data_IF_707613414127
#
_entry.id   IF_707613414127
#
_cell.length_a   1.000
_cell.length_b   1.000
_cell.length_c   1.000
_cell.angle_alpha   90.00
_cell.angle_beta   90.00
_cell.angle_gamma   90.00
#
_symmetry.space_group_name_H-M   'P 1'
#
loop_
_entity.id
_entity.type
_entity.pdbx_description
1 polymer ?
#
# COMPACT_ATOMS: atom_id res chain seq x y z
N UNK A 1 -4.47 -15.00 0.26
CA UNK A 1 -5.80 -14.63 0.97
C UNK A 1 -7.12 -15.95 0.76
N UNK A 2 -6.94 -17.23 0.33
CA UNK A 2 -7.37 -18.20 0.80
C UNK A 2 -7.57 -18.79 1.70
N UNK A 3 -5.85 -19.43 2.07
CA UNK A 3 -5.32 -20.01 3.25
C UNK A 3 -5.83 -18.51 4.77
N UNK A 4 -5.68 -17.55 4.63
CA UNK A 4 -5.66 -16.47 5.81
C UNK A 4 -6.85 -16.40 6.33
N UNK A 5 -7.72 -16.57 5.07
CA UNK A 5 -9.29 -16.27 4.99
C UNK A 5 -9.85 -17.90 5.65
N UNK A 6 -9.39 -19.05 5.55
CA UNK A 6 -9.91 -20.37 5.83
C UNK A 6 -9.38 -20.57 7.92
N UNK A 7 -8.02 -19.82 7.51
CA UNK A 7 -7.54 -19.95 9.00
C UNK A 7 -8.10 -19.29 9.51
N UNK A 8 -8.60 -17.45 9.32
CA UNK A 8 -9.51 -16.52 10.15
C UNK A 8 -11.13 -17.46 10.78
N UNK A 9 -11.63 -18.01 9.90
CA UNK A 9 -12.47 -18.47 10.25
C UNK A 9 -12.67 -19.36 11.00
N UNK A 10 -11.24 -20.61 10.89
CA UNK A 10 -11.20 -21.20 11.84
C UNK A 10 -10.86 -20.54 13.61
N UNK A 11 -9.85 -19.72 13.66
CA UNK A 11 -9.71 -19.15 14.79
C UNK A 11 -11.11 -18.71 15.39
N UNK A 12 -12.12 -18.25 14.20
CA UNK A 12 -13.20 -17.40 14.98
C UNK A 12 -14.21 -17.98 15.43
N UNK A 13 -14.37 -19.28 14.29
CA UNK A 13 -15.12 -20.57 15.13
C UNK A 13 -14.63 -21.27 15.87
N UNK A 14 -13.30 -21.38 16.58
CA UNK A 14 -12.85 -22.43 17.71
C UNK A 14 -13.13 -21.25 18.97
N UNK A 15 -12.95 -19.70 19.14
CA UNK A 15 -13.77 -19.07 20.19
C UNK A 15 -15.27 -18.55 19.97
N UNK A 16 -15.96 -18.52 18.91
CA UNK A 16 -17.28 -18.38 19.41
C UNK A 16 -18.07 -20.06 20.22
N UNK A 17 -17.17 -20.92 19.39
CA UNK A 17 -17.84 -22.55 19.93
C UNK A 17 -17.36 -22.45 21.37
N UNK A 18 -16.47 -22.10 22.01
CA UNK A 18 -15.47 -22.13 23.22
C UNK A 18 -17.48 -21.07 24.32
N UNK A 19 -17.26 -20.14 23.41
CA UNK A 19 -18.43 -19.54 23.86
C UNK A 19 -19.79 -19.91 24.20
N UNK A 20 -20.40 -20.66 23.01
CA UNK A 20 -21.22 -21.42 23.00
C UNK A 20 -21.25 -22.64 23.58
N UNK A 21 -20.21 -23.54 24.39
CA UNK A 21 -19.80 -24.39 25.32
C UNK A 21 -19.92 -23.65 26.60
N UNK A 22 -19.69 -22.64 26.99
CA UNK A 22 -19.89 -21.76 28.16
C UNK A 22 -21.43 -21.25 28.02
N UNK A 23 -22.35 -21.12 26.90
CA UNK A 23 -23.59 -21.07 27.34
C UNK A 23 -24.36 -22.61 27.86
N UNK A 24 -23.99 -23.19 27.09
CA UNK A 24 -24.69 -24.37 27.64
C UNK A 24 -24.45 -24.62 29.42
N UNK A 25 -23.36 -24.84 29.51
CA UNK A 25 -22.99 -24.43 30.86
C UNK A 25 -23.51 -24.34 31.87
N UNK A 26 -24.20 -22.35 31.55
CA UNK A 26 -25.17 -21.54 32.39
C UNK A 26 -26.39 -22.45 32.61
N UNK A 27 -27.06 -23.32 31.90
CA UNK A 27 -28.66 -23.94 32.11
C UNK A 27 -28.47 -25.43 31.92
N UNK A 28 -29.39 -26.25 32.29
CA UNK A 28 -30.14 -27.42 31.84
C UNK A 28 -30.80 -27.43 30.60
N UNK A 29 -31.59 -26.67 30.51
CA UNK A 29 -32.59 -26.64 29.00
C UNK A 29 -31.79 -26.37 27.57
N UNK A 30 -31.88 -26.90 27.04
CA UNK A 30 -31.21 -27.07 25.32
C UNK A 30 -31.82 -25.71 24.85
N UNK A 31 -33.07 -25.51 24.88
CA UNK A 31 -33.39 -24.13 24.49
C UNK A 31 -33.34 -23.07 25.21
N UNK A 32 -33.20 -22.76 25.90
CA UNK A 32 -32.38 -21.69 26.98
C UNK A 32 -30.50 -21.51 26.60
N UNK A 33 -30.35 -22.62 26.42
CA UNK A 33 -29.16 -22.75 26.01
C UNK A 33 -28.64 -22.03 24.77
N UNK A 34 -29.73 -22.47 23.28
CA UNK A 34 -29.16 -22.04 22.40
C UNK A 34 -29.84 -20.61 22.34
N UNK A 35 -30.23 -20.37 23.02
CA UNK A 35 -30.95 -18.98 23.22
C UNK A 35 -29.54 -18.13 24.05
N UNK A 36 -28.96 -18.01 24.87
CA UNK A 36 -27.90 -17.45 25.50
C UNK A 36 -26.54 -17.95 24.77
N UNK A 37 -26.71 -18.74 23.61
CA UNK A 37 -25.40 -19.11 23.13
C UNK A 37 -24.99 -18.10 22.02
N UNK A 38 -26.57 -18.04 21.18
CA UNK A 38 -26.61 -16.69 20.24
C UNK A 38 -26.24 -15.30 20.99
N UNK A 39 -26.88 -15.17 22.03
CA UNK A 39 -26.82 -13.75 22.82
C UNK A 39 -25.30 -13.28 23.36
N UNK A 40 -24.50 -14.76 23.92
CA UNK A 40 -23.29 -14.48 24.23
C UNK A 40 -22.34 -14.20 23.19
N UNK A 41 -22.33 -15.37 21.43
CA UNK A 41 -22.10 -15.11 20.43
C UNK A 41 -21.89 -13.18 19.77
N UNK A 42 -23.35 -13.19 19.77
CA UNK A 42 -23.64 -11.51 19.64
C UNK A 42 -23.09 -10.44 19.88
N UNK A 43 -22.25 -10.63 21.08
CA UNK A 43 -21.53 -9.74 21.44
C UNK A 43 -20.94 -9.13 21.16
N UNK A 44 -19.77 -9.76 20.89
CA UNK A 44 -18.54 -9.75 20.12
C UNK A 44 -18.28 -9.54 18.70
N UNK A 45 -19.82 -9.88 17.82
CA UNK A 45 -20.06 -9.68 16.46
C UNK A 45 -20.86 -7.92 16.38
N UNK A 46 -21.68 -8.11 17.35
CA UNK A 46 -22.24 -6.40 17.10
C UNK A 46 -21.68 -5.44 17.98
N UNK A 47 -20.92 -5.42 19.16
CA UNK A 47 -20.12 -4.65 19.87
C UNK A 47 -19.62 -3.20 18.85
N UNK A 48 -19.20 -3.51 17.62
CA UNK A 48 -18.15 -2.39 16.88
C UNK A 48 -19.45 -1.76 15.98
N UNK A 49 -20.19 -2.08 15.63
CA UNK A 49 -21.83 -1.28 15.26
C UNK A 49 -22.11 -0.61 16.24
N UNK A 50 -22.53 -0.82 17.86
CA UNK A 50 -23.14 -0.24 18.77
C UNK A 50 -22.36 0.64 19.50
N UNK A 51 -20.97 0.83 19.10
CA UNK A 51 -20.45 1.52 20.19
C UNK A 51 -19.43 2.12 19.61
N UNK A 52 -19.52 2.84 17.87
CA UNK A 52 -18.16 2.97 17.23
C UNK A 52 -17.26 4.37 17.72
N UNK A 53 -17.47 4.84 18.38
CA UNK A 53 -16.73 6.18 18.69
C UNK A 53 -15.54 5.93 19.40
N UNK A 54 -15.66 4.74 19.94
CA UNK A 54 -13.92 4.45 21.01
C UNK A 54 -12.91 3.30 20.05
N UNK A 55 -11.89 3.64 20.02
CA UNK A 55 -10.56 2.73 19.49
C UNK A 55 -10.31 1.24 20.85
N UNK A 56 -10.94 1.30 21.79
CA UNK A 56 -10.67 0.18 22.54
C UNK A 56 -11.57 -0.91 22.09
N UNK A 57 -13.28 -0.10 21.47
CA UNK A 57 -14.40 -1.34 21.93
C UNK A 57 -14.35 -1.98 20.35
N UNK A 58 -13.85 -0.60 19.59
CA UNK A 58 -14.04 -0.95 18.26
C UNK A 58 -12.52 -2.57 18.19
N UNK A 59 -11.42 -2.38 18.84
CA UNK A 59 -10.40 -3.16 18.96
C UNK A 59 -11.21 -4.80 19.56
N UNK A 60 -12.37 -4.75 20.36
CA UNK A 60 -13.00 -6.01 20.85
C UNK A 60 -13.92 -6.56 19.56
N UNK A 61 -14.46 -5.64 18.38
CA UNK A 61 -14.94 -6.34 17.73
C UNK A 61 -14.55 -7.62 16.88
N UNK A 62 -15.10 -8.69 16.74
CA UNK A 62 -14.44 -9.55 16.08
C UNK A 62 -14.66 -9.51 14.82
N UNK A 63 -15.59 -9.24 14.30
CA UNK A 63 -15.98 -8.45 12.63
C UNK A 63 -14.48 -7.53 12.04
N UNK A 64 -13.89 -6.91 12.65
CA UNK A 64 -13.03 -5.79 12.57
C UNK A 64 -11.79 -6.56 12.34
N UNK A 65 -11.44 -7.41 13.49
CA UNK A 65 -10.00 -8.31 13.72
C UNK A 65 -10.22 -9.11 12.91
N UNK A 66 -11.49 -9.67 12.05
CA UNK A 66 -11.83 -10.71 10.76
C UNK A 66 -11.26 -9.63 9.46
N UNK A 67 -11.84 -8.93 9.18
CA UNK A 67 -11.19 -8.11 8.09
C UNK A 67 -9.77 -8.18 7.60
N UNK A 68 -8.41 -8.10 8.12
CA UNK A 68 -7.65 -8.23 7.92
C UNK A 68 -7.48 -9.98 6.77
N UNK A 69 -7.79 -11.25 7.80
CA UNK A 69 -8.12 -11.96 7.18
C UNK A 69 -8.57 -12.52 6.04
N UNK A 70 -8.91 -11.20 5.69
CA UNK A 70 -10.37 -11.51 4.67
C UNK A 70 -9.23 -10.82 3.47
N UNK A 71 -8.36 -9.96 3.41
CA UNK A 71 -7.93 -8.91 3.05
C UNK A 71 -6.23 -9.88 2.33
N UNK A 72 -6.03 -10.86 3.15
CA UNK A 72 -4.81 -11.65 3.03
C UNK A 72 -3.82 -11.48 3.50
N UNK A 73 -3.75 -10.78 5.31
CA UNK A 73 -2.81 -10.65 6.16
C UNK A 73 -3.30 -11.47 7.40
N UNK A 74 -2.11 -12.21 8.33
CA UNK A 74 -2.60 -12.81 9.49
C UNK A 74 -1.58 -11.39 10.47
N UNK A 75 -2.51 -10.78 10.84
CA UNK A 75 -1.91 -9.40 12.02
C UNK A 75 -1.89 -10.79 13.65
N UNK A 76 -1.23 -10.23 14.16
CA UNK A 76 -0.66 -11.09 15.44
C UNK A 76 -2.03 -10.69 16.12
N UNK A 77 -1.94 -9.47 16.20
CA UNK A 77 -3.07 -8.89 17.39
C UNK A 77 -4.86 -9.53 17.32
N UNK A 78 -4.72 -9.91 15.82
CA UNK A 78 -6.14 -11.06 16.02
C UNK A 78 -6.09 -11.99 15.85
N UNK A 79 -4.70 -12.38 15.85
CA UNK A 79 -4.53 -13.69 16.61
C UNK A 79 -4.50 -14.27 17.85
N UNK A 80 -4.51 -13.26 18.69
CA UNK A 80 -4.19 -13.16 20.03
C UNK A 80 -5.86 -12.88 20.53
N UNK A 81 -6.28 -11.95 20.06
CA UNK A 81 -7.51 -11.70 20.38
C UNK A 81 -8.45 -13.18 20.13
N UNK A 82 -8.52 -13.90 19.32
CA UNK A 82 -9.26 -15.12 19.29
C UNK A 82 -8.95 -15.85 20.20
N UNK A 83 -7.96 -16.13 20.43
CA UNK A 83 -7.30 -17.11 21.45
C UNK A 83 -7.13 -16.67 22.64
N UNK A 84 -7.27 -15.44 22.88
CA UNK A 84 -7.61 -14.80 24.41
C UNK A 84 -9.42 -15.03 24.37
N UNK A 85 -10.18 -14.93 23.66
CA UNK A 85 -11.66 -15.24 23.62
C UNK A 85 -11.82 -16.18 24.06
N UNK A 86 -11.50 -17.40 23.39
CA UNK A 86 -11.40 -18.93 23.58
C UNK A 86 -10.93 -19.41 24.97
N UNK A 87 -9.71 -19.01 25.11
CA UNK A 87 -9.36 -19.06 26.66
C UNK A 87 -9.80 -18.73 27.66
N UNK A 88 -10.55 -17.41 27.65
CA UNK A 88 -11.45 -16.69 28.29
C UNK A 88 -12.75 -17.82 28.64
N UNK A 89 -13.20 -17.72 27.30
CA UNK A 89 -14.74 -19.07 27.53
C UNK A 89 -14.32 -20.12 27.83
N UNK A 90 -12.82 -20.35 28.07
CA UNK A 90 -12.96 -21.84 28.16
C UNK A 90 -12.55 -22.19 30.09
N UNK A 91 -12.16 -20.93 30.13
CA UNK A 91 -11.87 -21.13 31.71
C UNK A 91 -13.09 -20.29 32.22
N UNK A 92 -14.26 -19.78 31.97
CA UNK A 92 -15.36 -19.47 32.72
C UNK A 92 -16.09 -21.25 32.46
N UNK A 93 -16.38 -21.45 31.82
CA UNK A 93 -16.73 -23.18 31.29
C UNK A 93 -16.33 -23.85 32.68
N UNK A 94 -15.07 -24.14 32.60
CA UNK A 94 -13.92 -24.51 33.76
C UNK A 94 -14.72 -24.49 35.04
N UNK A 95 -15.00 -23.00 35.50
CA UNK A 95 -15.05 -22.90 36.29
C UNK A 95 -16.69 -22.99 36.78
N UNK A 96 -17.64 -22.84 35.64
CA UNK A 96 -18.87 -23.50 36.09
C UNK A 96 -19.21 -24.93 36.57
N UNK A 97 -18.27 -25.48 35.64
CA UNK A 97 -18.20 -27.11 35.84
C UNK A 97 -17.77 -27.15 37.14
N UNK A 98 -16.70 -26.72 37.70
CA UNK A 98 -16.29 -27.12 39.00
C UNK A 98 -16.71 -26.78 40.14
N UNK A 99 -17.85 -26.07 39.74
CA UNK A 99 -18.55 -25.03 40.61
C UNK A 99 -20.08 -26.17 41.38
N UNK A 100 -20.56 -26.81 40.03
CA UNK A 100 -20.76 -27.94 40.70
C UNK A 100 -20.56 -29.29 41.69
N UNK A 101 -19.17 -28.92 42.00
CA UNK A 101 -18.89 -29.80 42.79
C UNK A 101 -18.29 -29.13 44.10
N UNK A 102 -18.53 -28.11 44.59
CA UNK A 102 -18.15 -26.95 45.71
C UNK A 102 -19.12 -27.85 47.33
N UNK A 103 -18.77 -28.41 48.32
CA UNK A 103 -19.02 -28.59 49.39
C UNK A 103 -19.70 -26.99 49.92
N UNK A 104 -21.33 -26.91 50.23
CA UNK A 104 -22.05 -25.98 51.47
C UNK A 104 -21.14 -24.98 51.77
N UNK A 105 -20.03 -25.24 52.58
CA UNK A 105 -19.13 -24.58 53.80
C UNK A 105 -17.92 -24.25 53.38
N UNK A 106 -17.58 -23.87 51.92
CA UNK A 106 -16.82 -23.46 51.72
C UNK A 106 -16.96 -22.47 50.38
N UNK A 107 -18.18 -22.20 50.04
CA UNK A 107 -18.65 -22.18 48.92
C UNK A 107 -18.45 -20.29 48.34
N UNK A 108 -18.33 -19.42 49.71
CA UNK A 108 -17.84 -18.27 49.95
C UNK A 108 -16.80 -17.82 49.86
N UNK A 109 -15.35 -18.37 50.15
CA UNK A 109 -14.41 -18.24 50.29
C UNK A 109 -13.98 -18.78 48.74
N UNK A 110 -14.27 -19.61 47.87
CA UNK A 110 -13.59 -20.51 46.99
C UNK A 110 -14.42 -19.71 45.64
N UNK A 111 -15.84 -19.05 45.87
CA UNK A 111 -16.43 -18.12 44.75
C UNK A 111 -15.59 -16.33 44.79
N UNK A 112 -14.68 -16.09 45.96
CA UNK A 112 -14.11 -15.29 45.84
C UNK A 112 -12.75 -15.33 44.74
N UNK A 113 -12.52 -16.44 45.54
CA UNK A 113 -11.31 -16.90 44.39
C UNK A 113 -11.21 -17.23 43.20
N UNK A 114 -12.07 -18.27 42.54
CA UNK A 114 -12.38 -17.82 41.25
C UNK A 114 -12.81 -16.45 40.90
N UNK A 115 -13.69 -15.64 40.91
CA UNK A 115 -13.67 -14.01 40.50
C UNK A 115 -12.44 -13.21 40.51
N UNK A 116 -11.29 -13.36 41.58
CA UNK A 116 -10.18 -12.90 41.62
C UNK A 116 -9.19 -13.47 40.13
N UNK A 117 -8.97 -14.88 40.55
CA UNK A 117 -8.21 -15.09 39.21
C UNK A 117 -8.86 -14.72 37.50
N UNK A 118 -10.79 -15.04 37.61
CA UNK A 118 -11.06 -14.56 36.03
C UNK A 118 -10.73 -13.02 36.00
N UNK A 119 -10.63 -12.19 36.77
CA UNK A 119 -10.60 -10.60 36.70
C UNK A 119 -9.37 -10.46 36.20
N UNK A 120 -8.50 -11.41 37.21
CA UNK A 120 -6.98 -11.47 36.67
C UNK A 120 -6.61 -11.65 35.55
N UNK A 121 -7.11 -12.64 34.95
CA UNK A 121 -6.85 -13.59 33.36
C UNK A 121 -7.49 -12.79 32.50
N UNK A 122 -8.89 -11.74 32.61
CA UNK A 122 -9.56 -10.85 31.75
C UNK A 122 -8.17 -9.94 31.74
N UNK A 123 -7.54 -9.28 32.42
CA UNK A 123 -6.91 -8.03 32.59
C UNK A 123 -5.78 -8.44 32.27
N UNK A 124 -4.67 -9.75 32.26
CA UNK A 124 -3.92 -10.48 31.68
C UNK A 124 -4.07 -10.03 29.98
N UNK A 125 -5.09 -10.79 29.32
CA UNK A 125 -5.57 -11.17 27.98
C UNK A 125 -5.63 -9.73 27.55
N UNK A 126 -6.59 -9.03 28.09
CA UNK A 126 -6.70 -7.51 28.00
C UNK A 126 -5.24 -7.18 27.25
N UNK A 127 -4.58 -6.95 28.25
CA UNK A 127 -3.40 -6.37 28.13
C UNK A 127 -2.39 -6.90 27.15
N UNK A 128 -2.42 -8.20 27.07
CA UNK A 128 -1.70 -9.00 25.87
C UNK A 128 -2.56 -8.06 24.59
N UNK A 129 -4.01 -8.05 24.43
CA UNK A 129 -4.22 -7.88 23.33
C UNK A 129 -3.64 -6.18 22.94
N UNK A 130 -4.01 -5.38 23.77
CA UNK A 130 -3.24 -3.94 23.91
C UNK A 130 -1.97 -3.73 23.46
N UNK A 131 -0.80 -4.33 24.06
CA UNK A 131 -0.02 -4.58 23.78
C UNK A 131 0.43 -5.27 22.32
N UNK A 132 -0.13 -6.54 21.98
CA UNK A 132 -0.04 -6.50 20.88
C UNK A 132 -0.63 -5.86 19.66
N UNK A 133 -1.59 -4.60 19.77
CA UNK A 133 -2.10 -3.95 19.07
C UNK A 133 -1.22 -2.71 18.72
N UNK A 134 -0.33 -2.51 19.84
CA UNK A 134 0.53 -1.15 19.77
C UNK A 134 2.04 -2.06 18.92
N UNK A 135 2.14 -4.13 18.96
CA UNK A 135 3.38 -4.69 18.38
C UNK A 135 2.96 -4.68 17.03
N UNK A 136 3.88 -4.09 15.96
CA UNK A 136 3.51 -4.04 14.63
C UNK A 136 4.36 -5.39 13.74
N UNK A 137 3.77 -6.42 14.15
CA UNK A 137 3.78 -7.62 13.75
C UNK A 137 3.08 -8.30 12.90
N UNK A 138 2.71 -7.95 11.36
CA UNK A 138 2.30 -8.31 10.69
C UNK A 138 2.30 -9.27 9.42
N UNK A 139 1.92 -10.27 9.64
CA UNK A 139 2.90 -11.35 8.13
C UNK A 139 1.96 -11.37 6.96
N UNK A 140 2.32 -10.49 5.89
CA UNK A 140 1.37 -10.55 4.51
C UNK A 140 1.78 -11.85 4.24
N UNK A 141 1.08 -13.01 3.63
CA UNK A 141 1.16 -14.26 3.36
C UNK A 141 0.35 -14.23 2.36
N UNK A 142 -0.15 -12.99 1.46
CA UNK A 142 -0.56 -12.82 -0.51
C UNK A 142 0.83 -13.25 -1.18
N UNK A 143 0.65 -14.10 -2.31
CA UNK A 143 1.59 -15.05 -3.14
C UNK A 143 2.39 -13.98 -3.57
N UNK A 144 2.33 -12.77 -3.28
CA UNK A 144 2.72 -10.99 -4.23
C UNK A 144 3.42 -10.38 -3.30
N UNK A 145 2.98 -10.68 -1.89
CA UNK A 145 3.01 -9.31 -0.88
C UNK A 145 2.32 -8.15 -1.20
N UNK A 146 1.02 -8.27 -2.03
CA UNK A 146 0.88 -7.11 -2.96
C UNK A 146 0.67 -5.75 -1.79
N UNK A 147 0.53 -5.92 -0.38
CA UNK A 147 0.20 -5.26 0.63
C UNK A 147 1.74 -4.69 1.37
N UNK A 148 2.67 -5.01 1.20
CA UNK A 148 4.41 -4.77 2.02
C UNK A 148 4.65 -3.66 0.84
N UNK A 149 5.48 -3.14 1.44
CA UNK A 149 6.18 -1.92 0.91
C UNK A 149 7.70 -1.77 1.25
N UNK A 150 8.29 -1.71 -0.77
CA UNK A 150 9.28 -1.97 -0.67
C UNK A 150 10.46 -1.38 0.18
N UNK A 151 11.61 -2.31 -0.38
CA UNK A 151 12.62 -1.56 0.72
C UNK A 151 12.78 -0.12 0.40
N UNK A 152 12.95 0.46 -0.68
CA UNK A 152 13.41 1.50 -1.32
C UNK A 152 12.49 2.38 -0.50
N UNK A 153 10.83 2.10 -0.11
CA UNK A 153 10.07 3.13 0.33
C UNK A 153 10.51 3.09 1.63
N UNK A 154 10.64 2.05 2.55
CA UNK A 154 10.92 2.21 3.54
C UNK A 154 11.82 2.69 4.01
N UNK A 155 13.07 2.54 3.51
CA UNK A 155 14.27 3.62 3.66
C UNK A 155 13.93 5.48 3.27
N UNK A 156 13.50 5.24 2.41
CA UNK A 156 12.85 7.06 2.32
C UNK A 156 12.23 7.54 3.08
N UNK A 157 10.90 6.22 4.04
CA UNK A 157 10.09 7.36 5.41
C UNK A 157 10.92 6.91 6.72
N UNK A 158 12.16 6.00 6.85
CA UNK A 158 13.09 6.25 7.47
C UNK A 158 13.68 7.72 7.61
N UNK A 159 14.13 8.29 6.62
CA UNK A 159 14.90 9.28 6.17
C UNK A 159 14.23 10.93 6.45
N UNK A 160 12.78 11.09 6.45
CA UNK A 160 12.51 12.19 7.07
C UNK A 160 12.19 12.40 8.21
N UNK A 161 12.11 13.70 8.54
CA UNK A 161 12.90 14.45 9.48
C UNK A 161 11.46 14.64 10.48
N UNK A 162 11.85 14.11 11.80
CA UNK A 162 10.81 14.07 12.37
C UNK A 162 9.86 15.64 13.01
N UNK A 163 10.73 16.20 12.66
CA UNK A 163 10.79 18.05 12.60
C UNK A 163 9.54 18.62 11.17
N UNK A 164 9.45 18.25 10.49
CA UNK A 164 8.63 18.10 9.01
C UNK A 164 8.33 16.87 8.85
N UNK A 165 7.04 16.24 9.57
CA UNK A 165 6.19 15.06 9.39
C UNK A 165 5.67 15.54 8.17
N UNK A 166 5.39 14.30 7.10
CA UNK A 166 3.90 14.28 5.93
C UNK A 166 3.51 13.40 6.55
N UNK A 167 1.93 14.50 6.57
CA UNK A 167 0.51 14.23 6.03
C UNK A 167 0.02 13.76 5.20
N UNK A 168 -0.49 12.19 5.16
CA UNK A 168 -1.08 11.70 3.80
C UNK A 168 -2.61 12.16 4.31
N UNK A 169 -3.58 12.63 3.31
CA UNK A 169 -4.91 13.00 3.55
C UNK A 169 -5.45 12.05 2.24
N UNK A 170 -6.03 10.98 2.77
CA UNK A 170 -6.75 10.04 1.42
C UNK A 170 -8.29 10.15 1.38
N UNK A 171 -8.78 10.86 0.40
CA UNK A 171 -10.40 10.91 0.09
C UNK A 171 -10.93 9.63 -0.67
N UNK A 172 -11.18 9.17 0.24
CA UNK A 172 -12.05 7.86 -0.14
C UNK A 172 -13.60 7.72 -0.01
N UNK A 173 -14.17 7.63 -1.34
CA UNK A 173 -15.61 6.82 -0.85
C UNK A 173 -15.85 5.70 -0.01
N UNK A 174 -16.36 5.96 0.77
CA UNK A 174 -16.82 4.42 1.59
C UNK A 174 -17.42 3.34 0.89
N UNK A 175 -18.09 2.92 -0.10
CA UNK A 175 -18.38 2.50 -1.42
C UNK A 175 -18.16 3.03 -2.65
N UNK A 176 -17.67 1.60 -3.40
CA UNK A 176 -17.13 2.23 -4.97
C UNK A 176 -17.65 0.84 -5.92
N UNK A 177 -17.55 1.04 -6.97
CA UNK A 177 -17.90 -0.25 -7.86
C UNK A 177 -17.03 -1.56 -8.06
N UNK A 178 -17.75 -1.89 -8.49
CA UNK A 178 -17.34 -3.45 -8.91
C UNK A 178 -15.59 -3.26 -8.72
N UNK A 179 -15.18 -2.79 -9.92
CA UNK A 179 -14.16 -2.64 -10.58
C UNK A 179 -13.02 -2.16 -9.81
N UNK A 180 -13.19 -1.18 -8.65
CA UNK A 180 -12.10 -0.48 -7.60
C UNK A 180 -12.54 -0.89 -6.51
N UNK A 181 -13.13 -1.78 -5.96
CA UNK A 181 -13.14 -2.54 -5.04
C UNK A 181 -12.12 -3.43 -4.49
N UNK A 182 -11.18 -4.05 -5.18
CA UNK A 182 -9.78 -4.37 -5.33
C UNK A 182 -8.55 -3.38 -4.95
N UNK A 183 -8.95 -2.39 -5.95
CA UNK A 183 -8.19 -1.00 -5.81
C UNK A 183 -8.24 -0.23 -4.48
N UNK A 184 -9.21 -0.05 -3.90
CA UNK A 184 -9.33 0.79 -2.85
C UNK A 184 -9.12 -0.57 -1.92
N UNK A 185 -9.37 -1.64 -1.45
CA UNK A 185 -8.54 -2.01 -0.61
C UNK A 185 -7.31 -2.05 -1.01
N UNK A 186 -6.33 -2.69 -1.68
CA UNK A 186 -4.94 -2.17 -1.95
C UNK A 186 -4.60 -0.26 -1.34
N UNK A 187 -5.48 0.25 -1.87
CA UNK A 187 -4.99 1.59 -1.76
C UNK A 187 -5.12 1.68 0.35
N UNK A 188 -6.21 1.62 0.73
CA UNK A 188 -6.09 1.16 2.15
C UNK A 188 -5.38 0.70 2.97
N UNK A 189 -4.62 -0.40 2.29
CA UNK A 189 -3.42 -1.54 2.69
C UNK A 189 -2.50 -1.22 2.80
N UNK A 190 -2.37 -0.36 1.93
CA UNK A 190 -0.72 0.46 1.73
C UNK A 190 -0.40 1.48 2.59
N UNK A 191 -1.51 2.49 2.49
CA UNK A 191 -1.91 3.55 3.68
C UNK A 191 -1.84 3.36 4.77
N UNK A 192 -2.26 2.38 5.16
CA UNK A 192 -1.80 1.78 6.72
C UNK A 192 -0.94 1.46 6.96
N UNK A 193 0.06 1.04 6.42
CA UNK A 193 1.77 0.26 5.47
C UNK A 193 2.24 1.77 6.15
N UNK A 194 1.76 2.77 5.51
CA UNK A 194 2.90 4.02 5.65
C UNK A 194 2.59 4.66 6.81
N UNK A 195 1.31 4.97 7.16
CA UNK A 195 0.88 5.17 8.42
C UNK A 195 1.75 4.56 9.59
N UNK A 196 1.65 2.88 9.61
CA UNK A 196 2.54 2.42 10.39
C UNK A 196 4.02 2.52 10.41
N UNK A 197 4.44 2.69 9.38
CA UNK A 197 5.91 2.25 8.97
C UNK A 197 6.63 3.71 9.82
N UNK A 198 5.65 5.04 9.21
CA UNK A 198 5.76 6.48 9.04
C UNK A 198 6.10 6.92 10.74
N UNK A 199 5.43 6.28 11.93
CA UNK A 199 4.86 6.97 13.18
C UNK A 199 4.40 8.11 13.06
N UNK A 200 5.84 9.20 13.79
CA UNK A 200 5.93 10.30 13.95
C UNK A 200 6.13 11.23 12.37
N UNK A 201 7.05 10.54 11.56
CA UNK A 201 7.38 11.01 11.09
C UNK A 201 6.60 10.68 9.24
N UNK A 202 5.71 10.15 9.91
CA UNK A 202 4.61 9.96 8.21
C UNK A 202 3.43 9.58 9.30
N UNK A 203 2.15 10.10 8.81
CA UNK A 203 0.75 10.04 9.48
C UNK A 203 -0.05 10.22 8.33
N UNK A 204 -1.24 9.33 8.11
CA UNK A 204 -2.60 9.30 7.48
C UNK A 204 -3.86 9.57 8.02
N UNK A 205 -4.30 10.93 7.18
CA UNK A 205 -5.70 11.13 7.55
C UNK A 205 -6.29 9.86 6.39
N UNK A 206 -7.31 9.75 7.35
CA UNK A 206 -8.76 9.08 6.22
C UNK A 206 -9.68 9.67 6.11
N UNK A 207 -10.05 10.27 4.87
CA UNK A 207 -11.44 11.25 4.61
C UNK A 207 -12.30 10.60 3.90
N UNK A 208 -13.44 9.57 4.66
CA UNK A 208 -14.29 9.04 4.24
C UNK A 208 -15.41 10.29 3.11
N UNK A 209 -15.50 10.28 2.09
CA UNK A 209 -16.47 11.02 1.07
C UNK A 209 -17.48 10.75 0.40
N UNK A 210 -18.25 11.12 1.00
CA UNK A 210 -20.11 10.75 1.08
C UNK A 210 -20.76 11.75 -0.03
N UNK A 211 -21.38 11.48 -1.11
CA UNK A 211 -21.65 12.96 -1.66
C UNK A 211 -22.67 13.95 -0.74
N UNK A 212 -22.43 14.77 -1.57
CA UNK A 212 -22.83 16.54 -0.50
C UNK A 212 -22.50 16.63 0.68
N UNK A 213 -21.46 15.89 0.65
CA UNK A 213 -20.63 16.17 2.23
C UNK A 213 -19.94 17.13 1.95
N UNK A 214 -19.68 17.67 3.48
CA UNK A 214 -18.56 18.88 3.51
C UNK A 214 -17.03 18.01 3.43
N UNK A 215 -16.81 17.21 3.54
CA UNK A 215 -15.80 16.32 2.85
C UNK A 215 -15.60 16.23 1.53
N UNK A 216 -16.57 16.20 0.79
CA UNK A 216 -16.81 16.26 -0.88
C UNK A 216 -16.52 17.67 -1.64
N UNK A 217 -16.56 18.60 -0.99
CA UNK A 217 -16.48 20.22 -1.17
C UNK A 217 -14.74 20.33 -0.71
N UNK A 218 -14.27 19.98 0.81
CA UNK A 218 -12.82 19.99 0.56
C UNK A 218 -11.83 18.95 -0.61
N UNK A 219 -12.46 17.84 -0.66
CA UNK A 219 -12.06 17.08 -1.57
C UNK A 219 -11.66 17.95 -3.16
N UNK A 220 -12.37 18.35 -3.40
CA UNK A 220 -12.84 18.96 -4.71
C UNK A 220 -12.10 20.43 -4.90
N UNK A 221 -11.90 21.36 -3.31
CA UNK A 221 -10.81 22.49 -3.77
C UNK A 221 -9.67 22.16 -3.54
N UNK A 222 -9.10 20.71 -2.85
CA UNK A 222 -7.81 20.17 -2.81
C UNK A 222 -7.70 19.57 -4.54
N UNK A 223 -8.66 19.87 -5.29
CA UNK A 223 -8.47 19.32 -6.70
C UNK A 223 -8.48 17.83 -7.02
N UNK A 224 -8.68 16.82 -6.00
CA UNK A 224 -9.79 15.26 -6.40
C UNK A 224 -10.64 15.85 -6.92
N UNK A 225 -10.90 14.53 -8.23
CA UNK A 225 -11.69 14.80 -8.94
C UNK A 225 -12.31 13.52 -9.06
N UNK A 226 -13.80 13.72 -8.44
CA UNK A 226 -14.66 12.88 -8.55
C UNK A 226 -14.12 11.65 -10.23
N UNK A 227 -14.20 10.67 -10.00
CA UNK A 227 -14.94 9.72 -11.56
C UNK A 227 -16.31 9.27 -11.58
N UNK A 228 -16.56 9.41 -12.84
CA UNK A 228 -18.33 8.17 -12.68
C UNK A 228 -17.85 7.16 -13.78
N UNK A 229 -18.48 6.04 -12.69
CA UNK A 229 -18.25 4.70 -13.48
C UNK A 229 -19.59 4.47 -13.28
N UNK A 230 -19.55 3.84 -14.63
CA UNK A 230 -20.83 3.07 -15.13
C UNK A 230 -20.45 1.96 -14.31
N UNK A 231 -22.03 1.09 -13.76
CA UNK A 231 -22.15 0.10 -13.12
C UNK A 231 -23.50 -0.61 -13.31
N UNK A 232 -23.91 -1.70 -13.60
CA UNK A 232 -24.72 -2.37 -14.02
C UNK A 232 -25.20 -3.46 -12.96
N UNK A 233 -26.56 -3.05 -12.38
CA UNK A 233 -27.21 -3.55 -10.83
C UNK A 233 -28.41 -4.07 -11.39
N UNK A 234 -28.48 -5.74 -11.53
CA UNK A 234 -29.76 -6.08 -12.04
C UNK A 234 -30.24 -5.30 -12.97
N UNK A 235 -29.32 -5.55 -14.47
CA UNK A 235 -29.80 -5.12 -15.77
C UNK A 235 -30.26 -3.74 -16.02
N UNK A 236 -29.77 -2.77 -15.25
CA UNK A 236 -29.90 -1.41 -15.25
C UNK A 236 -28.31 -0.82 -14.96
N UNK A 237 -28.43 -0.01 -16.05
CA UNK A 237 -26.85 1.20 -15.65
C UNK A 237 -27.26 1.74 -14.74
N UNK A 238 -26.35 1.74 -13.76
CA UNK A 238 -26.60 3.11 -12.69
C UNK A 238 -24.71 4.43 -12.88
N UNK A 239 -25.19 5.42 -12.82
CA UNK A 239 -23.48 6.03 -12.83
C UNK A 239 -23.44 6.37 -11.43
N UNK A 240 -22.49 5.78 -11.17
CA UNK A 240 -21.91 5.93 -9.68
C UNK A 240 -20.88 6.94 -9.76
N UNK A 241 -20.58 8.19 -8.68
CA UNK A 241 -19.60 9.00 -8.39
C UNK A 241 -18.48 8.40 -7.25
N UNK A 242 -17.57 8.11 -7.53
CA UNK A 242 -16.64 8.33 -6.26
C UNK A 242 -15.57 8.56 -6.57
N UNK A 243 -14.66 9.15 -5.02
CA UNK A 243 -13.62 9.41 -5.22
C UNK A 243 -12.64 8.56 -4.18
N UNK A 244 -11.50 8.74 -4.77
CA UNK A 244 -10.29 7.88 -4.46
C UNK A 244 -8.86 9.03 -5.02
N UNK A 245 -8.58 9.76 -4.37
CA UNK A 245 -8.15 10.38 -3.93
C UNK A 245 -7.03 10.71 -3.08
N UNK A 246 -5.32 11.63 -3.10
CA UNK A 246 -4.75 11.76 -1.93
C UNK A 246 -3.75 12.87 -2.10
N UNK A 247 -4.01 14.14 -0.37
CA UNK A 247 -3.39 14.92 -0.79
C UNK A 247 -1.84 14.56 0.28
N UNK A 248 -0.48 14.41 -0.26
CA UNK A 248 0.41 14.78 0.09
C UNK A 248 1.02 15.91 1.24
N UNK A 249 1.23 16.03 2.41
CA UNK A 249 1.67 18.01 2.88
C UNK A 249 2.82 17.43 3.46
N UNK A 250 3.81 18.90 3.49
CA UNK A 250 4.96 18.63 4.56
C UNK A 250 5.46 20.26 4.16
N UNK A 251 4.60 20.92 5.63
CA UNK A 251 5.31 22.13 6.04
C UNK A 251 4.37 23.08 4.60
N UNK A 252 5.24 23.53 3.64
CA UNK A 252 4.53 24.26 2.98
C UNK A 252 4.24 23.42 1.06
N UNK A 253 4.99 22.19 1.52
CA UNK A 253 4.86 21.34 0.31
C UNK A 253 3.82 20.82 -0.31
N UNK A 254 2.94 21.07 -0.87
CA UNK A 254 1.93 19.61 -1.11
C UNK A 254 2.02 19.40 -2.55
N UNK A 255 1.44 17.87 -2.87
CA UNK A 255 1.16 17.24 -4.28
C UNK A 255 0.07 16.52 -4.02
N UNK A 256 -0.97 16.80 -4.78
CA UNK A 256 -2.02 15.85 -5.18
C UNK A 256 -2.40 14.81 -5.65
N UNK A 257 -2.71 13.66 -5.80
CA UNK A 257 -3.13 12.49 -6.80
C UNK A 257 -4.80 12.89 -6.69
N UNK A 258 -5.38 13.28 -7.80
CA UNK A 258 -6.33 13.41 -8.17
C UNK A 258 -7.09 12.47 -7.92
N UNK A 259 -6.65 10.98 -8.38
CA UNK A 259 -7.78 10.09 -8.51
C UNK A 259 -6.68 9.10 -8.78
N UNK A 260 -7.08 7.23 -8.15
CA UNK A 260 -6.21 6.47 -8.46
C UNK A 260 -6.82 5.53 -9.29
N UNK A 261 -6.44 5.27 -10.59
CA UNK A 261 -7.12 4.56 -11.56
C UNK A 261 -6.67 3.03 -11.74
N UNK A 262 -7.60 2.15 -12.14
CA UNK A 262 -7.34 1.01 -12.72
C UNK A 262 -5.69 0.76 -13.12
N UNK A 263 -5.09 0.32 -12.51
CA UNK A 263 -3.74 0.08 -13.12
C UNK A 263 -3.14 0.82 -12.55
N UNK A 264 -2.81 2.04 -11.56
CA UNK A 264 -1.90 2.94 -11.37
C UNK A 264 -1.33 2.13 -10.12
N UNK A 265 0.27 2.04 -10.26
CA UNK A 265 0.89 1.88 -9.18
C UNK A 265 1.22 2.23 -8.07
N UNK A 266 -0.07 2.31 -7.03
CA UNK A 266 -0.49 2.57 -6.19
C UNK A 266 1.03 3.34 -4.99
N UNK A 267 1.79 2.75 -5.04
CA UNK A 267 2.72 2.60 -3.78
C UNK A 267 4.07 3.47 -4.84
N UNK A 268 4.54 3.33 -5.99
CA UNK A 268 5.38 4.74 -7.13
C UNK A 268 4.34 5.54 -6.37
N UNK A 269 3.52 6.29 -6.49
CA UNK A 269 2.46 7.36 -6.67
C UNK A 269 2.62 7.93 -5.31
N UNK A 270 2.42 7.21 -4.58
CA UNK A 270 2.60 7.74 -3.01
C UNK A 270 4.11 7.86 -2.70
N UNK A 271 4.92 7.05 -2.70
CA UNK A 271 6.66 6.92 -2.64
C UNK A 271 7.14 8.58 -3.18
N UNK A 272 6.82 8.23 -4.74
CA UNK A 272 7.29 9.51 -5.29
C UNK A 272 6.69 11.02 -4.91
N UNK A 273 5.16 10.82 -4.50
CA UNK A 273 4.69 12.42 -3.73
C UNK A 273 5.23 12.85 -2.55
N UNK A 274 5.60 11.65 -2.31
CA UNK A 274 6.73 11.84 -0.33
C UNK A 274 7.92 12.43 -0.81
N UNK A 275 8.84 12.14 -1.70
CA UNK A 275 9.89 12.34 -2.25
C UNK A 275 9.86 13.71 -2.52
N UNK A 276 8.75 14.06 -3.43
CA UNK A 276 8.84 15.45 -3.61
C UNK A 276 8.79 16.67 -2.48
N UNK A 277 7.70 16.29 -1.77
CA UNK A 277 7.18 17.09 -0.63
C UNK A 277 8.30 16.95 0.20
N UNK A 278 9.32 15.53 0.36
CA UNK A 278 10.39 15.70 1.47
C UNK A 278 11.66 16.74 0.72
N UNK A 279 11.50 17.20 -0.34
CA UNK A 279 12.76 17.82 -0.62
C UNK A 279 13.67 17.24 -0.84
N UNK A 280 13.77 15.74 -1.31
CA UNK A 280 14.53 14.85 -1.33
C UNK A 280 15.71 15.20 -2.28
N UNK A 281 16.82 14.90 -2.49
CA UNK A 281 17.40 15.18 -3.60
C UNK A 281 17.19 14.66 -4.63
N UNK A 282 17.04 15.25 -5.58
CA UNK A 282 16.84 14.41 -6.98
C UNK A 282 18.24 14.25 -7.65
N UNK A 283 18.22 12.52 -7.75
CA UNK A 283 19.23 12.44 -8.70
C UNK A 283 19.03 12.91 -10.06
N UNK A 284 20.48 13.02 -10.47
CA UNK A 284 20.56 13.33 -11.76
C UNK A 284 20.81 12.24 -13.04
N UNK A 285 19.91 12.20 -13.58
CA UNK A 285 19.75 11.25 -14.93
C UNK A 285 20.45 11.74 -16.13
N UNK A 286 21.57 11.85 -16.75
CA UNK A 286 22.04 11.68 -18.03
C UNK A 286 21.77 10.64 -19.20
N UNK A 287 21.02 11.22 -19.92
CA UNK A 287 20.44 10.40 -20.87
C UNK A 287 21.14 11.16 -21.88
N UNK A 288 22.15 9.98 -23.02
CA UNK A 288 23.13 9.95 -23.92
C UNK A 288 22.48 10.35 -25.11
N UNK A 289 22.52 11.45 -26.28
CA UNK A 289 22.23 11.75 -27.60
C UNK A 289 22.79 10.96 -28.02
N UNK A 290 22.20 10.52 -28.68
CA UNK A 290 22.48 9.36 -29.96
C UNK A 290 20.70 9.27 -30.51
N UNK A 291 20.86 8.46 -32.13
CA UNK A 291 20.27 8.33 -33.16
C UNK A 291 19.02 8.00 -32.94
N UNK A 292 18.72 7.27 -32.13
CA UNK A 292 17.44 7.03 -31.13
C UNK A 292 16.77 8.53 -30.41
N UNK A 293 17.23 9.39 -30.57
CA UNK A 293 16.55 11.01 -30.08
C UNK A 293 15.51 10.83 -29.62
N UNK A 294 15.70 10.23 -28.28
CA UNK A 294 14.78 9.81 -27.02
C UNK A 294 14.54 10.78 -26.47
N UNK A 295 15.31 12.49 -26.18
CA UNK A 295 14.54 13.57 -25.91
C UNK A 295 13.45 14.40 -26.86
N UNK A 296 13.48 13.77 -28.19
CA UNK A 296 12.63 14.47 -29.38
C UNK A 296 13.85 15.61 -29.84
N UNK A 297 13.48 16.24 -30.68
CA UNK A 297 14.18 17.17 -31.39
C UNK A 297 13.17 17.88 -33.04
N UNK A 298 14.07 18.77 -33.19
CA UNK A 298 13.31 19.38 -34.76
C UNK A 298 13.87 18.14 -36.08
N UNK A 299 12.75 17.52 -36.54
CA UNK A 299 13.45 16.57 -37.88
C UNK A 299 13.29 17.50 -38.86
N UNK A 300 14.10 17.78 -39.25
CA UNK A 300 14.60 18.37 -40.53
C UNK A 300 13.61 18.12 -41.93
N UNK A 301 13.91 16.78 -41.63
CA UNK A 301 13.51 16.06 -42.98
C UNK A 301 11.90 15.38 -42.94
N UNK A 302 11.06 15.65 -41.78
CA UNK A 302 9.54 15.43 -41.38
C UNK A 302 9.41 16.44 -41.30
N UNK A 303 9.27 18.25 -41.07
CA UNK A 303 8.83 19.30 -40.94
C UNK A 303 7.74 19.41 -39.48
N UNK A 304 8.98 18.22 -38.65
CA UNK A 304 7.57 18.88 -37.60
C UNK A 304 8.87 18.57 -36.18
N UNK A 305 8.31 19.05 -34.92
CA UNK A 305 9.29 19.02 -33.53
C UNK A 305 8.18 17.49 -33.36
N UNK A 306 9.06 17.11 -33.18
CA UNK A 306 9.16 15.41 -32.55
C UNK A 306 9.14 15.95 -30.96
N UNK A 307 8.33 15.06 -30.31
CA UNK A 307 7.65 15.14 -28.58
C UNK A 307 9.31 14.26 -28.00
N UNK A 308 9.43 14.55 -27.18
CA UNK A 308 10.56 13.35 -26.37
C UNK A 308 9.37 12.34 -26.01
N UNK A 309 10.25 10.88 -25.89
CA UNK A 309 9.64 9.84 -25.36
C UNK A 309 8.95 9.65 -23.72
N UNK A 310 7.94 9.01 -24.08
CA UNK A 310 6.98 8.88 -22.92
C UNK A 310 7.93 8.41 -21.67
N UNK A 311 9.25 8.28 -21.60
CA UNK A 311 9.62 7.92 -20.47
C UNK A 311 10.63 8.83 -20.00
N UNK A 312 10.93 9.72 -20.79
CA UNK A 312 11.56 10.87 -20.66
C UNK A 312 10.74 12.08 -19.60
N UNK A 313 9.33 12.16 -19.89
CA UNK A 313 8.40 12.66 -19.35
C UNK A 313 8.70 11.81 -17.89
N UNK A 314 8.08 10.59 -17.87
CA UNK A 314 8.02 10.03 -16.53
C UNK A 314 8.98 10.15 -15.56
N UNK A 315 10.48 9.62 -16.04
CA UNK A 315 11.89 10.75 -15.15
C UNK A 315 11.84 12.10 -14.58
N UNK A 316 11.33 12.65 -15.70
CA UNK A 316 11.22 14.10 -15.14
C UNK A 316 10.24 14.47 -13.75
N UNK A 317 9.45 13.92 -13.96
CA UNK A 317 8.68 13.86 -12.51
C UNK A 317 9.06 13.55 -11.38
N UNK A 318 10.49 12.80 -11.30
CA UNK A 318 11.05 12.59 -10.19
C UNK A 318 12.88 12.95 -10.39
N UNK A 319 13.30 12.86 -11.59
CA UNK A 319 15.00 12.89 -10.98
C UNK A 319 14.97 14.36 -12.02
N UNK A 320 16.36 14.97 -11.79
CA UNK A 320 16.87 16.04 -12.86
C UNK A 320 17.05 15.31 -13.86
N UNK A 321 17.04 15.31 -14.93
CA UNK A 321 16.89 14.72 -16.42
C UNK A 321 17.54 15.40 -17.73
N UNK A 322 18.90 15.65 -17.83
CA UNK A 322 20.02 16.10 -18.76
C UNK A 322 20.19 15.19 -19.77
N UNK A 323 20.46 16.00 -21.05
CA UNK A 323 20.94 15.40 -22.16
C UNK A 323 22.27 15.67 -22.22
N UNK A 324 23.18 14.68 -22.82
CA UNK A 324 24.29 14.03 -22.46
C UNK A 324 25.17 14.30 -23.89
N UNK A 325 25.63 15.30 -24.43
CA UNK A 325 26.25 14.97 -25.78
C UNK A 325 27.49 14.17 -25.62
N UNK A 326 27.65 13.21 -26.19
CA UNK A 326 28.78 12.38 -26.88
C UNK A 326 29.88 13.04 -27.34
N UNK A 327 29.95 14.04 -27.84
CA UNK A 327 30.85 14.67 -28.77
C UNK A 327 32.23 15.06 -27.87
N UNK A 328 31.89 15.17 -26.78
CA UNK A 328 33.32 15.65 -25.54
C UNK A 328 33.17 14.46 -24.37
N UNK A 329 34.46 14.42 -23.99
CA UNK A 329 34.68 13.46 -22.44
C UNK A 329 33.32 13.93 -21.67
N UNK A 330 32.84 13.01 -21.17
CA UNK A 330 31.01 12.80 -20.32
C UNK A 330 32.36 13.01 -18.81
N UNK A 331 31.53 14.36 -18.13
CA UNK A 331 31.75 14.42 -16.78
C UNK A 331 31.73 13.12 -15.92
N UNK A 332 32.41 12.89 -14.99
CA UNK A 332 32.08 11.77 -14.20
C UNK A 332 31.51 12.50 -12.82
N UNK A 333 31.15 13.63 -12.59
CA UNK A 333 30.71 14.06 -11.32
C UNK A 333 29.22 14.87 -11.30
N UNK A 334 28.80 14.89 -13.20
CA UNK A 334 26.99 15.93 -13.09
C UNK A 334 25.99 14.82 -12.93
N UNK A 335 26.16 13.50 -12.64
CA UNK A 335 25.31 12.37 -13.34
C UNK A 335 25.66 11.37 -12.30
N UNK A 336 24.54 10.95 -11.67
CA UNK A 336 24.36 9.80 -10.48
C UNK A 336 23.64 8.48 -11.52
N UNK A 337 23.66 8.52 -12.57
CA UNK A 337 23.26 7.12 -13.70
C UNK A 337 23.29 8.04 -15.43
N UNK A 338 23.76 6.98 -15.98
CA UNK A 338 23.85 7.23 -17.54
C UNK A 338 23.00 6.36 -18.33
N UNK A 339 22.27 7.00 -19.06
CA UNK A 339 20.95 6.31 -19.69
C UNK A 339 21.78 6.59 -21.45
N UNK A 340 22.20 4.94 -21.75
CA UNK A 340 22.41 5.53 -23.47
C UNK A 340 22.08 4.34 -23.79
N UNK A 341 20.98 4.85 -24.80
CA UNK A 341 19.64 4.01 -25.50
C UNK A 341 20.78 4.25 -27.14
N UNK A 342 20.63 2.72 -27.68
CA UNK A 342 21.57 2.21 -29.25
C UNK A 342 22.72 3.50 -29.07
N UNK A 343 23.85 2.81 -28.15
CA UNK A 343 25.17 3.40 -28.27
C UNK A 343 25.70 2.87 -29.34
N UNK A 344 25.06 1.87 -29.91
CA UNK A 344 25.94 1.64 -31.46
C UNK A 344 25.50 2.34 -32.74
N UNK A 345 24.94 3.38 -32.32
CA UNK A 345 24.74 4.61 -33.46
C UNK A 345 26.19 5.37 -33.37
N UNK A 346 26.50 5.67 -32.51
CA UNK A 346 27.57 6.85 -31.90
C UNK A 346 28.80 6.14 -32.67
N UNK A 347 29.53 7.20 -33.27
CA UNK A 347 30.68 7.32 -33.45
C UNK A 347 32.36 6.87 -32.92
N UNK A 348 33.29 6.33 -33.69
CA UNK A 348 34.20 5.62 -32.95
C UNK A 348 34.76 6.66 -31.87
N UNK A 349 35.02 7.98 -32.07
CA UNK A 349 34.92 8.70 -30.70
C UNK A 349 34.29 8.91 -30.05
N UNK A 350 33.00 9.13 -30.26
CA UNK A 350 32.09 9.65 -29.40
C UNK A 350 32.00 7.45 -28.08
N UNK A 351 31.93 6.55 -28.95
CA UNK A 351 31.99 5.66 -28.16
C UNK A 351 33.15 5.40 -27.39
N UNK A 352 34.28 5.53 -27.42
CA UNK A 352 35.26 5.72 -26.65
C UNK A 352 35.22 6.63 -25.54
N UNK A 353 34.39 7.77 -25.68
CA UNK A 353 34.14 8.71 -24.18
C UNK A 353 33.09 7.80 -23.31
N UNK A 354 31.77 7.12 -23.98
CA UNK A 354 31.08 6.28 -23.39
C UNK A 354 31.86 5.13 -22.89
N UNK A 355 32.79 4.52 -23.50
CA UNK A 355 33.50 3.29 -23.42
C UNK A 355 34.12 3.92 -22.02
N UNK A 356 34.87 4.79 -21.60
CA UNK A 356 36.05 5.56 -20.61
C UNK A 356 35.08 5.36 -19.74
N UNK A 357 33.81 6.43 -19.39
CA UNK A 357 32.69 6.44 -18.40
C UNK A 357 32.69 5.53 -17.57
N UNK A 358 32.16 4.31 -18.42
CA UNK A 358 31.79 2.68 -17.90
C UNK A 358 33.14 2.67 -17.26
N UNK A 359 34.68 2.15 -17.69
CA UNK A 359 35.48 2.01 -17.21
C UNK A 359 35.63 2.47 -15.78
N UNK A 360 35.28 3.99 -15.70
CA UNK A 360 35.81 4.07 -14.37
C UNK A 360 34.38 3.89 -13.15
N UNK A 361 33.49 2.95 -13.57
CA UNK A 361 33.18 2.00 -12.87
C UNK A 361 31.45 3.27 -12.75
N UNK A 362 30.85 3.75 -13.25
CA UNK A 362 30.03 4.65 -12.84
C UNK A 362 28.60 4.03 -13.42
N UNK A 363 27.80 4.27 -12.32
CA UNK A 363 26.61 3.54 -13.12
C UNK A 363 25.67 3.84 -14.25
N UNK A 364 25.87 3.29 -15.35
CA UNK A 364 25.52 3.31 -16.57
C UNK A 364 24.18 2.28 -17.20
N UNK A 365 23.24 2.56 -17.45
CA UNK A 365 22.15 1.59 -17.91
C UNK A 365 22.14 2.05 -19.67
N UNK A 366 22.42 0.49 -20.69
CA UNK A 366 22.94 0.42 -22.13
C UNK A 366 21.53 -0.73 -22.27
N UNK A 367 21.03 0.32 -23.39
CA UNK A 367 19.85 -0.45 -23.85
C UNK A 367 20.27 -0.63 -25.44
N UNK A 368 20.72 -1.56 -25.92
CA UNK A 368 21.18 -1.65 -27.22
C UNK A 368 20.06 -2.64 -28.33
N UNK A 369 20.02 -2.32 -29.90
CA UNK A 369 19.06 -3.04 -30.50
C UNK A 369 19.99 -3.32 -31.45
N UNK A 370 19.65 -4.35 -31.80
CA UNK A 370 20.27 -5.10 -32.88
C UNK A 370 20.20 -4.94 -34.10
N UNK A 371 18.46 -4.36 -34.08
CA UNK A 371 18.10 -4.05 -35.87
C UNK A 371 16.40 -2.95 -35.30
N UNK A 372 17.15 -1.90 -34.98
CA UNK A 372 16.23 -0.92 -34.63
C UNK A 372 15.25 -0.38 -35.90
N UNK A 373 13.91 -0.47 -35.36
CA UNK A 373 12.73 0.03 -36.24
C UNK A 373 12.12 1.10 -35.44
N UNK A 374 13.18 2.36 -36.16
CA UNK A 374 12.20 3.78 -35.53
C UNK A 374 11.90 4.65 -36.68
N UNK A 375 10.59 5.42 -36.30
CA UNK A 375 11.38 6.33 -37.99
C UNK A 375 10.71 5.98 -39.40
N UNK A 376 10.05 4.79 -39.62
CA UNK A 376 10.16 4.25 -40.86
C UNK A 376 11.32 3.48 -41.80
N UNK A 377 12.72 3.82 -41.14
CA UNK A 377 13.76 3.05 -41.39
C UNK A 377 14.11 1.79 -40.96
N UNK A 378 14.76 1.04 -41.50
CA UNK A 378 15.36 -0.56 -40.86
C UNK A 378 16.73 -0.39 -40.77
N UNK A 379 17.07 -0.60 -39.33
CA UNK A 379 18.88 -0.88 -39.16
C UNK A 379 19.49 1.14 -38.83
N UNK A 380 20.48 0.77 -38.02
CA UNK A 380 21.31 2.01 -37.63
C UNK A 380 22.01 2.47 -39.11
N UNK A 381 22.17 4.10 -39.32
CA UNK A 381 22.67 4.86 -40.25
C UNK A 381 24.17 5.20 -39.47
N UNK A 382 25.24 4.96 -40.25
CA UNK A 382 26.43 5.63 -39.70
C UNK A 382 26.93 4.50 -38.33
N UNK A 383 26.55 3.71 -38.14
CA UNK A 383 27.29 2.52 -36.73
C UNK A 383 28.71 2.37 -37.39
N UNK A 384 30.05 2.61 -36.13
CA UNK A 384 31.43 2.02 -36.31
C UNK A 384 31.57 1.31 -37.31
N UNK A 385 30.56 0.59 -37.29
CA UNK A 385 30.55 -0.95 -38.63
C UNK A 385 30.22 -1.04 -39.87
N UNK A 386 29.95 0.52 -40.17
CA UNK A 386 29.03 0.62 -41.19
C UNK A 386 30.06 1.98 -42.17
N UNK A 387 30.21 1.11 -43.73
CA UNK A 387 30.78 2.00 -44.14
C UNK A 387 30.32 3.13 -44.33
N UNK A 388 31.16 4.25 -43.87
CA UNK A 388 30.90 5.53 -44.08
C UNK A 388 30.43 5.58 -45.78
N UNK A 389 29.78 6.74 -46.13
CA UNK A 389 29.20 7.10 -47.15
C UNK A 389 30.71 7.97 -47.86
N UNK A 390 31.15 7.89 -49.17
CA UNK A 390 32.06 8.90 -49.49
C UNK A 390 31.65 9.74 -49.75
N UNK A 391 32.82 11.05 -49.34
CA UNK A 391 32.40 12.71 -49.47
C UNK A 391 31.89 13.46 -50.71
N UNK A 392 30.57 13.43 -50.71
CA UNK A 392 30.43 13.25 -52.46
C UNK A 392 29.26 12.64 -52.86
N UNK A 393 28.63 11.70 -52.15
CA UNK A 393 27.84 11.34 -52.83
C UNK A 393 26.06 11.11 -51.88
N UNK A 394 25.50 12.29 -53.18
CA UNK A 394 24.08 12.60 -52.87
C UNK A 394 23.44 11.51 -53.38
N UNK A 395 22.39 11.87 -52.11
CA UNK A 395 20.91 10.52 -52.35
C UNK A 395 21.06 9.08 -52.79
#
# INVERSE_FOLDING_TARGET
VMFTTYFGYWLAGASLLAAGMFASALTSSTTVAFVLGTVICAVPIFIGQVVPSSNLIQGLSLVEQFQDFGAGVLPLSAILYFISLAVMMLYLNRILITRRHWSAQVQNSMGLQYLVRTVSLAVILISANVIASYGSSRIDMTNEKVYSLSQTTKDLIAKIDEKNPITIEAFISPEVSREYVPIRKRLIGLLREYNQLGGKRLQVRFVDVVPFSKEEEEARLLNITPERVQTERGGRAFVDTIFMGAVIKSGTDEVVIPFFNVGTPIEYELTRSIRTVSKDDRLTVGILNTDASIFGGLNMGQGGNQPPWLIVSELKKQYKVEQVSPDSPISDTDYDVLIAVLPSSLTQPQLQHLVDYVKKGKPTLICDDPLPVYGGGRGIQNAPRMPKPSPGGGM
#
